data_IF_390186314078
#
_entry.id   IF_390186314078
#
_cell.length_a   1.000
_cell.length_b   1.000
_cell.length_c   1.000
_cell.angle_alpha   90.00
_cell.angle_beta   90.00
_cell.angle_gamma   90.00
#
_symmetry.space_group_name_H-M   'P 1'
#
loop_
_entity.id
_entity.type
_entity.pdbx_description
1 polymer ?
#
# COMPACT_ATOMS: atom_id res chain seq x y z
N UNK A 1 -2.93 20.09 17.62
CA UNK A 1 -3.67 18.43 17.33
C UNK A 1 -4.21 17.69 18.80
N UNK A 2 -3.54 18.11 20.07
CA UNK A 2 -4.14 17.69 21.27
C UNK A 2 -3.89 16.71 21.85
N UNK A 3 -2.52 15.87 21.07
CA UNK A 3 -1.83 14.49 21.39
C UNK A 3 -0.68 14.96 22.23
N UNK A 4 -0.74 14.30 23.50
CA UNK A 4 0.25 14.66 24.72
C UNK A 4 1.37 14.40 24.12
N UNK A 5 1.78 12.58 23.37
CA UNK A 5 2.45 12.04 23.16
C UNK A 5 2.97 11.71 21.75
N UNK A 6 4.03 12.43 20.98
CA UNK A 6 4.15 12.61 19.80
C UNK A 6 5.56 11.98 19.46
N UNK A 7 5.83 11.34 18.59
CA UNK A 7 7.32 10.68 18.64
C UNK A 7 7.68 10.47 17.02
N UNK A 8 8.34 11.59 16.54
CA UNK A 8 9.02 11.47 15.24
C UNK A 8 9.73 10.21 14.60
N UNK A 9 9.13 9.23 13.61
CA UNK A 9 9.74 8.00 12.72
C UNK A 9 10.87 8.69 12.12
N UNK A 10 12.20 8.58 12.20
CA UNK A 10 13.20 8.97 11.00
C UNK A 10 13.83 7.94 10.38
N UNK A 11 13.73 6.36 11.35
CA UNK A 11 13.85 5.51 10.56
C UNK A 11 12.75 4.07 10.79
N UNK A 12 13.18 3.59 12.35
CA UNK A 12 11.69 2.62 13.41
C UNK A 12 11.86 3.29 14.02
N UNK A 13 10.74 2.97 14.51
CA UNK A 13 9.96 2.80 15.88
C UNK A 13 9.61 1.68 16.65
N UNK A 14 10.03 1.39 18.21
CA UNK A 14 9.03 0.15 18.76
C UNK A 14 7.97 0.48 19.74
N UNK A 15 7.11 -0.68 19.52
CA UNK A 15 5.64 -0.80 20.24
C UNK A 15 5.88 -1.50 20.44
N UNK A 16 5.79 -1.96 22.22
CA UNK A 16 5.87 -3.00 22.36
C UNK A 16 6.67 -4.29 21.51
N UNK A 17 5.84 -5.20 20.70
CA UNK A 17 6.88 -6.68 20.13
C UNK A 17 6.60 -5.92 18.89
N UNK A 18 5.67 -4.85 18.29
CA UNK A 18 5.81 -4.43 17.18
C UNK A 18 7.19 -3.27 16.64
N UNK A 19 7.76 -3.75 15.66
CA UNK A 19 8.67 -2.83 15.02
C UNK A 19 7.91 -1.95 13.87
N UNK A 20 7.81 -1.04 13.88
CA UNK A 20 7.20 0.31 12.30
C UNK A 20 8.58 0.87 12.35
N UNK A 21 8.68 0.66 10.73
CA UNK A 21 10.07 0.87 10.22
C UNK A 21 9.18 1.76 8.80
N UNK A 22 10.36 3.09 8.68
CA UNK A 22 9.84 4.19 7.84
C UNK A 22 10.51 3.29 6.41
N UNK A 23 9.64 3.58 5.17
CA UNK A 23 9.82 3.55 3.69
C UNK A 23 9.78 4.25 2.99
N UNK A 24 10.62 4.66 1.86
CA UNK A 24 10.35 5.69 0.59
C UNK A 24 8.66 5.72 0.21
N UNK A 25 8.26 6.79 -0.07
CA UNK A 25 6.65 6.96 -0.82
C UNK A 25 6.55 8.15 -1.63
N UNK A 26 6.19 8.59 -2.63
CA UNK A 26 6.07 9.46 -3.68
C UNK A 26 4.23 9.91 -4.06
N UNK A 27 4.23 10.65 -3.74
CA UNK A 27 2.72 11.40 -3.92
C UNK A 27 2.49 11.70 -4.79
N UNK A 28 2.81 11.05 -5.85
CA UNK A 28 2.65 12.13 -7.59
C UNK A 28 4.19 11.40 -8.22
N UNK A 29 3.75 12.78 -9.23
CA UNK A 29 5.35 12.73 -9.68
C UNK A 29 5.72 14.20 -10.13
N UNK A 30 7.00 14.78 -10.62
CA UNK A 30 7.57 15.93 -10.65
C UNK A 30 7.01 16.86 -9.70
N UNK A 31 6.68 18.41 -10.10
CA UNK A 31 6.24 19.39 -9.58
C UNK A 31 5.26 19.03 -8.44
N UNK A 32 4.34 18.43 -9.20
CA UNK A 32 2.91 18.01 -8.29
C UNK A 32 3.20 16.96 -6.73
N UNK A 33 4.81 16.21 -7.01
CA UNK A 33 4.90 15.48 -5.81
C UNK A 33 5.77 16.84 -5.00
N UNK A 34 6.59 17.37 -5.55
CA UNK A 34 7.19 18.54 -4.75
C UNK A 34 6.05 19.01 -3.65
N UNK A 35 4.87 19.32 -4.62
CA UNK A 35 3.94 20.22 -4.18
C UNK A 35 3.22 19.64 -2.83
N UNK A 36 3.09 18.13 -2.79
CA UNK A 36 2.29 17.05 -1.86
C UNK A 36 3.30 17.26 -0.98
N UNK A 37 4.92 17.17 -1.14
CA UNK A 37 5.41 17.23 0.11
C UNK A 37 6.52 15.94 0.64
N UNK A 38 6.96 15.83 1.28
CA UNK A 38 6.99 14.68 2.10
C UNK A 38 6.39 13.63 2.47
N UNK A 39 5.98 12.23 2.44
CA UNK A 39 5.01 11.02 2.34
C UNK A 39 6.24 9.79 2.19
N UNK A 40 5.21 8.73 3.92
CA UNK A 40 5.93 7.39 3.73
C UNK A 40 5.02 6.46 3.78
N UNK A 41 6.06 5.13 3.41
CA UNK A 41 5.33 4.08 4.09
C UNK A 41 5.67 3.37 5.14
N UNK A 42 4.88 2.15 5.47
CA UNK A 42 5.44 2.16 7.01
C UNK A 42 5.49 0.49 6.50
N UNK A 43 6.37 -0.49 7.62
CA UNK A 43 6.49 -2.10 7.38
C UNK A 43 6.16 -2.21 9.11
N UNK A 44 5.27 -3.07 8.99
CA UNK A 44 4.53 -3.52 10.47
C UNK A 44 5.42 -5.01 10.76
N UNK A 45 6.49 -5.31 11.53
CA UNK A 45 6.78 -6.44 11.85
C UNK A 45 6.71 -7.03 13.40
N UNK A 46 5.95 -8.20 13.69
CA UNK A 46 5.97 -8.64 15.01
C UNK A 46 5.90 -10.31 15.56
N UNK A 47 6.76 -10.63 16.06
CA UNK A 47 7.30 -12.39 16.00
C UNK A 47 6.00 -13.21 15.92
N UNK A 48 5.92 -13.91 15.39
CA UNK A 48 4.86 -14.91 15.33
C UNK A 48 4.18 -14.24 13.96
N UNK A 49 3.81 -13.32 14.01
CA UNK A 49 2.73 -12.34 12.72
C UNK A 49 2.90 -11.40 11.00
N UNK A 50 1.84 -12.12 10.23
CA UNK A 50 2.67 -11.96 8.67
C UNK A 50 3.02 -10.28 8.88
N UNK A 51 4.70 -10.32 8.40
CA UNK A 51 4.84 -8.70 8.14
C UNK A 51 4.24 -8.12 6.94
N UNK A 52 3.88 -6.78 7.79
CA UNK A 52 3.31 -5.83 6.63
C UNK A 52 3.36 -4.65 5.94
N UNK A 53 3.48 -4.44 4.66
CA UNK A 53 4.18 -3.39 3.88
C UNK A 53 2.79 -2.56 3.76
N UNK A 54 2.49 -1.25 3.95
CA UNK A 54 1.66 -0.45 4.15
C UNK A 54 2.74 0.73 2.72
N UNK A 55 1.63 0.73 1.59
CA UNK A 55 2.96 1.86 0.95
C UNK A 55 2.11 3.37 1.04
N UNK A 56 0.93 3.68 1.62
CA UNK A 56 0.84 4.87 2.05
C UNK A 56 0.16 5.41 0.66
N UNK A 57 0.09 7.23 0.59
CA UNK A 57 -0.30 7.56 -0.31
C UNK A 57 0.79 7.49 -1.43
N UNK A 58 1.14 6.71 -2.36
CA UNK A 58 2.40 6.27 -3.24
C UNK A 58 2.23 6.31 -4.31
N UNK A 59 2.21 6.59 -5.77
CA UNK A 59 2.69 6.04 -7.12
C UNK A 59 3.45 5.08 -6.80
N UNK A 60 3.57 3.72 -7.99
CA UNK A 60 4.45 2.89 -7.81
C UNK A 60 5.67 2.89 -8.65
N UNK A 61 6.74 3.64 -7.64
CA UNK A 61 8.22 3.70 -8.28
C UNK A 61 9.11 2.95 -7.69
N UNK A 62 10.31 2.74 -8.60
CA UNK A 62 11.79 1.75 -8.05
C UNK A 62 11.86 1.98 -6.41
N UNK A 63 12.02 2.68 -5.98
CA UNK A 63 12.27 3.00 -4.97
C UNK A 63 11.62 2.51 -3.21
N UNK A 64 10.34 2.49 -3.53
CA UNK A 64 8.82 1.83 -3.28
C UNK A 64 8.94 0.16 -3.40
N UNK A 65 8.98 -0.69 -4.57
CA UNK A 65 9.15 -1.69 -4.98
C UNK A 65 10.56 -2.12 -4.47
N UNK A 66 11.88 -1.69 -4.56
CA UNK A 66 13.10 -2.07 -3.53
C UNK A 66 12.89 -2.27 -2.23
N UNK A 67 12.55 -1.01 -1.48
CA UNK A 67 11.98 -1.38 -0.12
C UNK A 67 10.77 -2.30 0.26
N UNK A 68 9.73 -2.56 -0.93
CA UNK A 68 9.55 -3.71 -0.73
C UNK A 68 9.73 -5.01 -0.50
N UNK A 69 10.74 -5.10 -1.78
CA UNK A 69 11.67 -6.51 -1.77
C UNK A 69 12.52 -6.45 -0.79
N UNK A 70 13.09 -5.91 -0.05
CA UNK A 70 13.80 -5.82 1.12
C UNK A 70 13.11 -5.83 2.37
N UNK A 71 11.78 -5.61 2.40
CA UNK A 71 10.99 -6.04 3.44
C UNK A 71 10.92 -7.61 3.75
N UNK A 72 10.22 -8.34 1.93
CA UNK A 72 9.53 -9.50 1.79
C UNK A 72 8.17 -9.15 2.64
N UNK A 73 7.97 -8.70 2.33
CA UNK A 73 6.19 -8.38 3.13
C UNK A 73 5.35 -10.12 2.69
N UNK A 74 4.43 -10.13 3.68
CA UNK A 74 3.48 -11.60 3.65
C UNK A 74 2.43 -10.65 2.94
N UNK A 75 2.08 -9.31 3.67
CA UNK A 75 0.79 -8.85 3.33
C UNK A 75 1.51 -7.15 2.42
N UNK A 76 0.62 -6.39 1.58
CA UNK A 76 1.22 -5.52 1.26
C UNK A 76 -0.43 -4.55 0.95
N UNK A 77 -0.07 -3.50 1.52
CA UNK A 77 -1.56 -2.41 1.68
C UNK A 77 -1.27 -1.40 0.93
N UNK A 78 -2.14 -1.15 -0.03
CA UNK A 78 -1.56 -0.30 -1.51
C UNK A 78 -3.24 1.08 -1.22
N UNK A 79 -2.90 2.18 -1.42
CA UNK A 79 -3.81 3.22 -2.16
C UNK A 79 -4.32 3.00 -3.77
N UNK A 80 -5.16 2.11 -3.67
CA UNK A 80 -5.40 2.20 -5.33
C UNK A 80 -6.64 2.73 -6.37
N UNK A 81 -7.31 3.66 -5.58
CA UNK A 81 -8.14 4.73 -6.48
C UNK A 81 -7.54 5.47 -7.73
N UNK A 82 -6.67 5.71 -7.81
CA UNK A 82 -6.15 5.83 -9.08
C UNK A 82 -6.11 7.69 -8.97
N UNK A 83 -6.14 8.08 -7.68
CA UNK A 83 -6.05 9.96 -7.29
C UNK A 83 -5.57 10.64 -8.56
N UNK A 84 -6.26 11.41 -9.01
CA UNK A 84 -5.38 12.76 -10.26
C UNK A 84 -5.66 14.01 -9.71
N UNK A 85 -4.00 14.02 -9.46
CA UNK A 85 -3.91 16.11 -9.09
C UNK A 85 -3.44 16.59 -10.13
N UNK A 86 -3.87 17.96 -10.96
CA UNK A 86 -2.86 18.56 -11.95
C UNK A 86 -2.51 17.67 -13.24
N UNK A 87 -3.67 16.44 -13.64
CA UNK A 87 -3.07 16.00 -14.42
C UNK A 87 -2.13 14.60 -14.13
N UNK A 88 -1.67 14.45 -13.05
CA UNK A 88 -0.99 14.14 -12.82
C UNK A 88 -1.41 13.11 -11.64
N UNK A 89 -1.03 11.76 -11.57
CA UNK A 89 -1.26 10.18 -10.98
C UNK A 89 -0.65 10.61 -9.77
N UNK A 90 -1.41 10.65 -8.31
CA UNK A 90 -0.99 11.11 -7.22
C UNK A 90 -1.15 9.50 -6.54
N UNK A 91 -1.64 8.32 -6.49
CA UNK A 91 -1.41 6.93 -6.05
C UNK A 91 -1.61 5.94 -6.66
N UNK A 92 -1.59 5.02 -6.24
CA UNK A 92 -1.76 3.76 -7.37
C UNK A 92 -2.99 3.49 -8.12
N UNK A 93 -2.93 3.51 -9.80
CA UNK A 93 -4.34 3.26 -10.18
C UNK A 93 -4.05 1.46 -10.60
N UNK A 94 -5.25 1.01 -10.97
CA UNK A 94 -5.27 0.08 -11.28
C UNK A 94 -4.04 -0.69 -11.76
N UNK A 95 -3.26 -0.33 -13.07
CA UNK A 95 -1.83 -0.66 -13.85
C UNK A 95 -1.12 -1.02 -12.52
N UNK A 96 -0.83 -0.67 -11.95
CA UNK A 96 0.60 0.02 -11.04
C UNK A 96 0.12 -1.14 -9.81
N UNK A 97 -1.21 -1.29 -9.24
CA UNK A 97 -1.84 -2.28 -8.46
C UNK A 97 -1.68 -3.65 -8.77
N UNK A 98 -2.20 -4.05 -10.02
CA UNK A 98 -1.91 -5.21 -10.28
C UNK A 98 -0.26 -5.90 -10.97
N UNK A 99 0.44 -4.56 -11.25
CA UNK A 99 2.07 -4.40 -11.79
C UNK A 99 2.35 -5.01 -10.27
N UNK A 100 1.82 -4.35 -9.14
CA UNK A 100 2.97 -4.26 -7.68
C UNK A 100 2.52 -5.96 -7.19
N UNK A 101 0.76 -6.58 -7.65
CA UNK A 101 0.58 -7.69 -6.92
C UNK A 101 1.37 -8.74 -8.02
N UNK A 102 1.51 -9.01 -9.18
CA UNK A 102 2.35 -9.88 -9.90
C UNK A 102 3.92 -9.80 -9.73
N UNK A 103 4.36 -8.50 -9.35
CA UNK A 103 6.05 -8.52 -8.88
C UNK A 103 6.18 -9.35 -7.20
N UNK A 104 4.85 -9.74 -6.44
CA UNK A 104 5.13 -10.22 -5.05
C UNK A 104 3.95 -11.12 -5.23
N UNK A 105 4.06 -12.11 -5.66
CA UNK A 105 3.67 -13.54 -6.12
C UNK A 105 3.63 -14.51 -5.07
N UNK A 106 4.19 -14.22 -3.87
CA UNK A 106 3.67 -14.88 -2.60
C UNK A 106 2.88 -13.94 -1.34
N UNK A 107 2.94 -12.94 -1.97
CA UNK A 107 1.97 -11.78 -1.01
C UNK A 107 0.75 -11.65 -0.96
N UNK A 108 -0.39 -11.34 0.02
CA UNK A 108 -1.23 -10.81 -0.18
C UNK A 108 -1.33 -9.04 -0.46
N UNK A 109 -1.88 -8.74 -1.85
CA UNK A 109 -2.37 -7.54 -1.84
C UNK A 109 -3.60 -6.69 -1.01
N UNK A 110 -3.69 -6.06 -0.35
CA UNK A 110 -4.95 -4.98 -0.23
C UNK A 110 -5.34 -4.06 -0.59
N UNK A 111 -6.06 -4.05 -1.84
CA UNK A 111 -6.37 -3.06 -2.05
C UNK A 111 -7.25 -1.70 -1.44
N UNK A 112 -7.04 -0.65 -0.70
CA UNK A 112 -7.67 0.57 -0.16
C UNK A 112 -7.49 1.43 -0.93
N UNK A 113 -8.44 2.37 0.30
CA UNK A 113 -8.61 4.02 -0.19
C UNK A 113 -9.41 4.19 -1.65
N UNK A 114 -10.72 3.56 -2.20
CA UNK A 114 -11.27 3.44 -2.90
C UNK A 114 -12.86 3.97 -2.86
N UNK A 115 -12.56 4.70 -3.47
CA UNK A 115 -14.63 5.43 -3.92
C UNK A 115 -14.70 6.40 -2.46
N UNK A 116 -13.83 6.99 -2.00
CA UNK A 116 -14.19 8.07 -1.06
C UNK A 116 -13.66 9.62 -1.27
N UNK A 117 -13.19 9.71 -2.68
CA UNK A 117 -12.51 10.85 -3.18
C UNK A 117 -13.00 11.15 -4.42
N UNK A 118 -13.28 12.37 -4.60
CA UNK A 118 -13.92 12.96 -6.23
C UNK A 118 -13.35 12.82 -6.77
N UNK A 119 -11.79 13.06 -6.42
CA UNK A 119 -10.61 12.60 -7.65
C UNK A 119 -10.05 11.22 -8.07
N UNK A 120 -10.87 10.49 -7.27
CA UNK A 120 -10.65 8.98 -7.47
C UNK A 120 -11.27 8.45 -9.13
N UNK A 121 -10.45 7.76 -9.50
CA UNK A 121 -10.56 7.55 -11.38
C UNK A 121 -11.35 5.89 -11.21
N UNK A 122 -10.34 5.07 -10.06
CA UNK A 122 -10.30 3.35 -10.16
C UNK A 122 -11.51 3.40 -9.26
N UNK A 123 -12.26 2.53 -10.01
CA UNK A 123 -13.52 1.77 -8.65
C UNK A 123 -13.29 0.83 -8.56
N UNK A 124 -13.91 0.42 -7.35
CA UNK A 124 -13.12 -0.98 -6.79
C UNK A 124 -14.03 -2.51 -7.52
N UNK A 125 -15.08 -1.96 -8.45
CA UNK A 125 -15.52 -2.64 -9.76
C UNK A 125 -14.65 -2.86 -10.87
N UNK A 126 -14.05 -1.56 -11.21
CA UNK A 126 -13.24 -1.53 -12.45
C UNK A 126 -12.06 -2.38 -11.98
N UNK A 127 -11.04 -2.21 -10.63
CA UNK A 127 -10.18 -2.93 -10.30
C UNK A 127 -10.11 -4.38 -10.84
N UNK A 128 -11.34 -4.72 -10.03
CA UNK A 128 -11.86 -6.29 -9.77
C UNK A 128 -11.72 -6.63 -11.57
N UNK A 129 -12.11 -6.13 -12.42
CA UNK A 129 -12.11 -6.40 -13.72
C UNK A 129 -11.17 -6.65 -14.47
N UNK A 130 -10.62 -5.24 -14.26
CA UNK A 130 -8.68 -5.29 -14.41
C UNK A 130 -7.85 -6.40 -13.94
N UNK A 131 -8.07 -6.78 -13.25
CA UNK A 131 -7.51 -8.11 -12.11
C UNK A 131 -7.77 -9.29 -13.05
N UNK A 132 -9.05 -9.35 -12.87
CA UNK A 132 -10.05 -10.76 -13.74
C UNK A 132 -9.32 -10.96 -15.64
N UNK A 133 -9.20 -9.46 -16.16
CA UNK A 133 -8.24 -9.70 -17.52
C UNK A 133 -7.14 -9.89 -17.03
N UNK A 134 -6.63 -9.34 -16.57
CA UNK A 134 -4.85 -9.52 -16.61
C UNK A 134 -4.69 -11.10 -15.57
N UNK A 135 -5.74 -11.82 -15.32
CA UNK A 135 -5.28 -12.87 -15.02
C UNK A 135 -4.74 -13.23 -12.99
N UNK A 136 -4.92 -12.10 -12.56
CA UNK A 136 -4.30 -11.39 -10.92
C UNK A 136 -5.31 -12.60 -10.24
N UNK A 137 -5.22 -13.73 -9.06
CA UNK A 137 -5.29 -14.17 -8.65
C UNK A 137 -6.11 -13.41 -7.37
N UNK A 138 -7.52 -13.57 -7.43
CA UNK A 138 -8.33 -12.65 -6.58
C UNK A 138 -8.13 -13.43 -4.88
N UNK A 139 -7.12 -14.75 -4.88
CA UNK A 139 -7.22 -14.86 -3.34
C UNK A 139 -5.93 -13.59 -3.12
N UNK A 140 -5.06 -13.67 -3.43
CA UNK A 140 -4.15 -12.94 -3.14
C UNK A 140 -4.13 -11.37 -3.73
N UNK A 141 -5.36 -11.08 -4.67
CA UNK A 141 -5.41 -9.65 -4.70
C UNK A 141 -6.98 -9.42 -3.66
N UNK A 142 -6.83 -8.91 -2.98
CA UNK A 142 -8.59 -8.46 -1.82
C UNK A 142 -8.91 -7.21 -2.09
N UNK A 143 -9.93 -6.86 -2.86
CA UNK A 143 -10.33 -5.77 -2.75
C UNK A 143 -11.55 -5.22 -1.84
N UNK A 144 -11.58 -4.96 -0.40
CA UNK A 144 -12.68 -5.12 0.24
C UNK A 144 -13.39 -3.91 0.88
N UNK A 145 -14.67 -4.56 0.71
CA UNK A 145 -15.69 -3.52 0.91
C UNK A 145 -15.54 -2.29 2.19
N UNK A 146 -15.98 -1.30 2.47
CA UNK A 146 -15.96 -0.63 3.31
C UNK A 146 -16.43 -1.21 4.60
N UNK A 147 -15.29 -1.34 6.18
CA UNK A 147 -15.96 -2.10 7.01
C UNK A 147 -15.67 -3.67 7.05
N UNK A 148 -15.41 -4.14 5.47
CA UNK A 148 -15.06 -5.55 5.48
C UNK A 148 -13.93 -5.76 6.38
N UNK A 149 -13.94 -6.99 7.21
CA UNK A 149 -13.03 -7.42 7.90
C UNK A 149 -12.19 -8.62 6.63
N UNK A 150 -10.95 -8.22 7.13
CA UNK A 150 -9.97 -9.51 6.48
C UNK A 150 -9.13 -10.04 7.41
N UNK A 151 -9.69 -11.50 7.45
CA UNK A 151 -8.71 -12.84 8.55
C UNK A 151 -7.71 -12.97 7.34
N UNK A 152 -6.51 -12.94 7.78
CA UNK A 152 -5.36 -13.21 7.10
C UNK A 152 -4.47 -14.58 7.97
N UNK A 153 -4.15 -15.43 7.21
CA UNK A 153 -3.57 -16.59 7.56
C UNK A 153 -2.38 -16.34 8.01
N UNK A 154 -1.79 -16.85 9.41
CA UNK A 154 -0.86 -16.80 10.20
C UNK A 154 0.42 -17.71 8.63
N UNK A 155 1.34 -17.24 8.31
CA UNK A 155 2.57 -17.93 7.61
C UNK A 155 2.93 -19.07 8.59
N UNK A 156 3.13 -20.07 7.35
CA UNK A 156 3.21 -21.51 8.05
C UNK A 156 4.68 -21.40 8.67
N UNK A 157 5.06 -21.43 9.78
CA UNK A 157 6.35 -21.34 10.01
C UNK A 157 7.50 -22.73 9.62
N UNK A 158 7.86 -22.37 8.53
CA UNK A 158 9.05 -23.15 7.84
C UNK A 158 10.36 -23.23 8.83
#
# INVERSE_FOLDING_TARGET
>A
AGFSSITAIDCYVRLGPIILKRHPAQHGTGAVADKMGPVMGLSFEAPGEPTLYWCGDSVLYPPLRDAATATGPDVIVTHSCGAMWDNTLIVMDDEQTLDLAEAFPLATVIATHMEALDHATISRTALRKAAKERGVDTRRLRIPADGEMIELGVPALV
#
